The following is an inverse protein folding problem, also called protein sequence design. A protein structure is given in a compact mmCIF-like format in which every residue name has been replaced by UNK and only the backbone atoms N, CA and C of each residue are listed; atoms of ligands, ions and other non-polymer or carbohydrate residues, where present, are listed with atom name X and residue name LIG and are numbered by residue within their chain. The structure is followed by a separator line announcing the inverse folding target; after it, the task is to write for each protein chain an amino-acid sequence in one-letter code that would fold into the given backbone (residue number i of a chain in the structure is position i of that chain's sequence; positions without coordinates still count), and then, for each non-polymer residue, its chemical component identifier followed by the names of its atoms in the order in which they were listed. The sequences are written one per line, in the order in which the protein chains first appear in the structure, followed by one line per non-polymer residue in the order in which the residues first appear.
data_IF_084644858314
#
_entry.id   IF_084644858314
#
_cell.length_a   1.000
_cell.length_b   1.000
_cell.length_c   1.000
_cell.angle_alpha   90.00
_cell.angle_beta   90.00
_cell.angle_gamma   90.00
#
_symmetry.space_group_name_H-M   'P 1'
#
loop_
_entity.id
_entity.type
_entity.pdbx_description
1 polymer ?
#
# COMPACT_ATOMS: atom_id res chain seq x y z
N UNK A 1 -9.40 -7.66 0.54
CA UNK A 1 -8.00 -8.21 0.82
C UNK A 1 -7.02 -7.38 0.94
N UNK A 2 -6.32 -7.24 1.97
CA UNK A 2 -5.16 -6.13 1.95
C UNK A 2 -3.40 -7.20 1.57
N UNK A 3 -2.58 -6.71 0.57
CA UNK A 3 -1.85 -7.22 -0.18
C UNK A 3 -0.08 -7.26 1.09
N UNK A 4 -0.45 -6.09 1.16
CA UNK A 4 0.77 -5.26 1.66
C UNK A 4 1.39 -3.65 1.29
N UNK A 5 1.89 -2.94 1.39
CA UNK A 5 2.76 -1.81 0.66
C UNK A 5 3.70 -2.36 -0.34
N UNK A 6 3.35 -1.15 -1.58
CA UNK A 6 4.02 -1.63 -2.99
C UNK A 6 5.41 -0.89 -2.97
N UNK A 7 6.16 -1.14 -3.45
CA UNK A 7 7.37 -0.31 -3.91
C UNK A 7 9.08 -0.25 -3.54
N UNK A 8 9.14 0.02 -2.85
CA UNK A 8 10.67 0.07 -2.32
C UNK A 8 10.71 -0.80 -0.95
N UNK A 9 9.76 -0.16 0.00
CA UNK A 9 9.08 -0.46 1.08
C UNK A 9 8.16 -1.66 1.17
N UNK A 10 7.55 -1.99 0.05
CA UNK A 10 6.84 -2.86 -0.05
C UNK A 10 7.01 -4.24 0.17
N UNK A 11 5.68 -4.96 0.37
CA UNK A 11 5.77 -6.68 0.46
C UNK A 11 6.34 -7.58 -0.91
N UNK A 12 6.93 -8.45 -1.02
CA UNK A 12 7.03 -9.32 -1.91
C UNK A 12 5.97 -9.60 -2.74
N UNK A 13 5.21 -10.08 -1.75
CA UNK A 13 3.37 -10.61 -2.58
C UNK A 13 2.74 -9.54 -2.94
N UNK A 14 2.78 -7.98 -2.60
CA UNK A 14 2.76 -6.67 -3.37
C UNK A 14 3.64 -6.25 -4.43
N UNK A 15 4.52 -6.12 -4.06
CA UNK A 15 5.14 -5.82 -5.57
C UNK A 15 4.94 -6.80 -6.91
N UNK A 16 4.94 -8.04 -6.38
CA UNK A 16 4.79 -9.22 -7.27
C UNK A 16 3.36 -9.27 -7.81
N UNK A 17 2.39 -8.63 -7.00
CA UNK A 17 0.32 -8.61 -7.50
C UNK A 17 0.61 -7.85 -9.12
N UNK A 18 1.39 -6.78 -8.31
CA UNK A 18 1.39 -5.35 -9.29
C UNK A 18 2.16 -6.03 -11.27
N UNK A 19 3.58 -6.16 -10.71
CA UNK A 19 3.98 -6.94 -11.94
C UNK A 19 3.19 -8.16 -12.86
N UNK A 20 2.62 -8.82 -12.03
CA UNK A 20 1.82 -10.33 -12.97
C UNK A 20 0.60 -9.66 -13.34
N UNK A 21 -0.45 -8.68 -12.73
CA UNK A 21 -1.24 -8.31 -12.59
C UNK A 21 -1.91 -7.92 -14.51
N UNK A 22 -2.98 -8.35 -15.24
CA UNK A 22 -3.24 -7.77 -16.34
C UNK A 22 -4.39 -6.52 -16.09
N UNK A 23 -4.86 -5.89 -15.34
CA UNK A 23 -5.52 -5.19 -14.91
C UNK A 23 -5.04 -4.27 -13.62
N UNK A 24 -4.35 -2.91 -13.48
CA UNK A 24 -4.10 -2.27 -12.53
C UNK A 24 -5.03 -1.16 -12.43
N UNK A 25 -5.84 -1.32 -11.36
CA UNK A 25 -6.71 -0.47 -11.15
C UNK A 25 -6.31 0.37 -10.04
N UNK A 26 -5.81 1.85 -10.26
CA UNK A 26 -5.31 2.73 -9.61
C UNK A 26 -5.98 3.96 -9.42
N UNK A 27 -6.07 4.59 -7.66
CA UNK A 27 -7.21 5.46 -7.81
C UNK A 27 -6.09 6.64 -6.64
N UNK A 28 -6.41 8.09 -7.30
CA UNK A 28 -5.32 9.18 -6.41
C UNK A 28 -3.83 8.42 -6.33
N UNK A 29 -3.28 7.98 -7.47
CA UNK A 29 -1.70 7.41 -7.05
C UNK A 29 -0.72 8.28 -7.66
N UNK A 30 0.08 8.96 -7.45
CA UNK A 30 1.02 9.55 -8.03
C UNK A 30 1.88 8.85 -8.97
N UNK A 31 2.01 7.50 -8.81
CA UNK A 31 3.15 6.44 -9.13
C UNK A 31 4.56 7.49 -8.97
N UNK A 32 4.56 7.40 -7.73
CA UNK A 32 5.92 8.41 -7.91
C UNK A 32 7.47 6.95 -7.82
N UNK A 33 8.79 7.46 -7.78
CA UNK A 33 9.71 6.52 -8.14
C UNK A 33 9.63 5.73 -6.95
N UNK A 34 9.47 5.82 -5.58
CA UNK A 34 9.80 5.20 -4.09
C UNK A 34 8.67 3.47 -4.50
N UNK A 35 7.68 3.98 -5.88
CA UNK A 35 6.46 2.57 -6.15
C UNK A 35 6.83 2.25 -7.32
N UNK A 36 7.68 3.14 -8.21
CA UNK A 36 7.15 2.44 -9.36
C UNK A 36 8.45 1.86 -9.99
N UNK A 37 10.10 2.33 -9.05
CA UNK A 37 11.03 1.82 -9.26
C UNK A 37 11.48 2.61 -10.94
N UNK A 38 11.93 1.59 -11.79
CA UNK A 38 12.21 1.38 -13.37
C UNK A 38 10.51 1.69 -13.92
N UNK A 39 11.01 2.87 -13.83
CA UNK A 39 9.34 3.40 -14.96
C UNK A 39 8.88 2.71 -16.07
N UNK A 40 10.04 2.30 -16.92
CA UNK A 40 10.22 0.98 -17.93
C UNK A 40 9.94 -0.33 -18.03
N UNK A 41 9.89 -0.66 -16.57
CA UNK A 41 9.15 -1.89 -16.05
C UNK A 41 8.32 -2.05 -15.40
N UNK A 42 7.53 -1.07 -14.73
CA UNK A 42 6.56 -1.54 -14.02
C UNK A 42 5.46 -1.91 -14.64
N UNK A 43 4.09 -2.84 -14.13
CA UNK A 43 3.15 -3.01 -14.64
C UNK A 43 3.22 -3.35 -16.06
N UNK A 44 4.00 -3.69 -16.43
CA UNK A 44 4.29 -3.97 -18.27
C UNK A 44 3.10 -4.59 -19.00
N UNK A 45 3.07 -5.09 -18.29
CA UNK A 45 1.31 -6.59 -18.52
C UNK A 45 0.18 -6.10 -18.65
N UNK A 46 -0.11 -5.00 -17.69
CA UNK A 46 -1.35 -4.31 -17.22
C UNK A 46 -1.77 -3.68 -18.38
N UNK A 47 -3.40 -3.45 -18.14
CA UNK A 47 -3.87 -2.22 -18.12
C UNK A 47 -4.14 -1.42 -17.07
N UNK A 48 -3.49 0.02 -17.78
CA UNK A 48 -3.67 0.86 -16.32
C UNK A 48 -4.65 1.51 -16.87
N UNK A 49 -5.87 1.50 -15.30
CA UNK A 49 -6.55 2.34 -15.10
C UNK A 49 -6.57 3.36 -14.51
N UNK A 50 -5.98 4.62 -14.61
CA UNK A 50 -5.54 5.95 -13.42
C UNK A 50 -7.34 6.63 -12.98
N UNK A 51 -7.52 6.64 -11.93
CA UNK A 51 -8.51 7.92 -11.49
C UNK A 51 -7.71 8.30 -10.68
N UNK A 52 -8.01 10.16 -10.93
CA UNK A 52 -7.44 11.13 -10.06
C UNK A 52 -8.36 12.32 -10.27
N UNK A 53 -8.74 13.60 -9.22
CA UNK A 53 -9.24 14.39 -9.34
C UNK A 53 -8.64 15.52 -10.36
N UNK A 54 -7.00 15.36 -10.21
CA UNK A 54 -6.63 16.35 -10.59
C UNK A 54 -6.18 15.51 -12.19
N UNK A 55 -6.39 16.37 -13.29
CA UNK A 55 -6.26 16.14 -14.76
C UNK A 55 -4.15 15.85 -15.34
N UNK A 56 -3.86 16.36 -14.42
CA UNK A 56 -2.13 16.94 -14.11
C UNK A 56 -1.56 15.94 -13.67
N UNK A 57 -1.90 14.98 -12.95
CA UNK A 57 -1.43 13.89 -12.10
C UNK A 57 -1.62 12.48 -13.61
N UNK A 58 -2.38 12.54 -14.11
CA UNK A 58 -2.83 11.45 -15.29
C UNK A 58 -1.72 11.46 -15.87
N UNK A 59 -0.86 10.17 -16.57
CA UNK A 59 0.10 9.76 -17.20
C UNK A 59 1.32 10.55 -17.26
N UNK A 60 1.25 11.42 -16.28
CA UNK A 60 2.32 12.33 -15.40
C UNK A 60 3.86 11.57 -15.27
N UNK A 61 3.96 10.42 -14.57
CA UNK A 61 5.06 9.72 -14.25
C UNK A 61 5.03 8.26 -14.87
N UNK A 62 3.94 7.49 -15.19
CA UNK A 62 3.61 6.29 -16.36
C UNK A 62 2.62 6.84 -17.06
N UNK A 63 2.92 5.54 -18.47
CA UNK A 63 1.43 5.85 -19.22
C UNK A 63 0.29 5.20 -18.81
N UNK A 64 -0.66 5.93 -19.38
CA UNK A 64 -2.00 5.47 -18.75
C UNK A 64 -3.11 4.67 -19.46
N UNK A 65 -3.72 3.61 -19.57
CA UNK A 65 -4.48 3.18 -20.81
C UNK A 65 -5.53 4.01 -20.97
N UNK A 66 -6.25 3.76 -19.45
CA UNK A 66 -7.63 4.14 -19.29
C UNK A 66 -7.62 5.37 -18.26
N UNK A 67 -7.37 6.92 -19.09
CA UNK A 67 -7.61 8.08 -17.85
C UNK A 67 -8.78 8.10 -17.32
N UNK A 68 -9.24 8.73 -16.07
CA UNK A 68 -10.48 8.53 -15.97
C UNK A 68 -10.15 10.20 -14.75
N UNK A 69 -10.98 10.97 -15.27
CA UNK A 69 -10.65 12.80 -14.34
C UNK A 69 -12.05 12.49 -13.51
N UNK A 70 -11.49 12.32 -12.52
CA UNK A 70 -12.97 12.22 -11.37
C UNK A 70 -12.69 12.45 -10.10
N UNK A 71 -13.77 12.97 -9.21
CA UNK A 71 -13.23 12.46 -7.91
C UNK A 71 -13.64 11.06 -7.85
N UNK A 72 -12.18 10.16 -6.53
CA UNK A 72 -12.80 9.16 -6.33
C UNK A 72 -13.73 8.30 -5.84
N UNK A 73 -14.65 9.57 -4.95
CA UNK A 73 -16.32 8.27 -4.61
C UNK A 73 -17.19 8.54 -5.99
N UNK A 74 -17.27 9.69 -6.60
CA UNK A 74 -17.80 9.59 -7.70
C UNK A 74 -17.45 8.35 -9.00
N UNK A 75 -16.24 8.17 -9.34
CA UNK A 75 -15.94 6.52 -9.92
C UNK A 75 -16.58 5.42 -9.28
N UNK A 76 -15.64 5.77 -7.90
CA UNK A 76 -16.42 3.87 -7.22
C UNK A 76 -17.65 3.77 -7.30
N UNK A 77 -18.50 4.70 -7.34
CA UNK A 77 -20.34 4.92 -7.08
C UNK A 77 -20.44 4.28 -8.47
N UNK A 78 -20.11 5.10 -9.98
CA UNK A 78 -20.40 4.79 -10.86
C UNK A 78 -20.37 3.45 -11.39
N UNK A 79 -18.93 3.02 -10.86
CA UNK A 79 -18.57 1.66 -11.09
C UNK A 79 -18.88 0.50 -10.16
N UNK A 80 -19.64 0.65 -9.18
CA UNK A 80 -20.33 -0.22 -8.85
C UNK A 80 -21.88 -0.44 -9.00
N UNK A 81 -22.36 0.33 -10.01
CA UNK A 81 -23.33 0.25 -10.51
C UNK A 81 -23.46 -1.04 -11.56
N UNK A 82 -22.32 -0.72 -12.23
CA UNK A 82 -21.83 -1.41 -13.57
C UNK A 82 -21.16 -2.93 -13.37
N UNK A 83 -20.28 -2.58 -12.22
CA UNK A 83 -19.40 -4.01 -12.42
C UNK A 83 -20.30 -5.29 -12.11
N UNK A 84 -19.89 -5.88 -12.87
CA UNK A 84 -20.45 -7.86 -12.78
C UNK A 84 -19.85 -8.15 -11.11
N UNK A 85 -20.44 -9.58 -10.38
CA UNK A 85 -19.53 -9.64 -9.82
C UNK A 85 -18.50 -11.02 -10.64
N UNK A 86 -17.34 -10.73 -10.04
CA UNK A 86 -16.08 -11.68 -10.40
C UNK A 86 -15.85 -12.28 -9.44
N UNK A 87 -15.42 -13.61 -10.18
CA UNK A 87 -14.80 -14.62 -9.21
C UNK A 87 -13.20 -14.07 -9.51
N UNK A 88 -12.68 -13.70 -8.56
CA UNK A 88 -11.29 -13.91 -8.11
C UNK A 88 -10.32 -14.67 -7.46
N UNK A 89 -11.06 -16.06 -7.12
CA UNK A 89 -10.32 -16.94 -6.12
C UNK A 89 -8.98 -17.55 -6.61
N UNK A 90 -8.47 -17.96 -7.77
CA UNK A 90 -7.30 -18.45 -8.41
C UNK A 90 -6.19 -17.03 -8.31
N UNK A 91 -6.41 -15.78 -8.47
CA UNK A 91 -5.84 -14.56 -8.22
C UNK A 91 -5.64 -14.46 -6.94
N UNK A 92 -6.56 -14.62 -5.73
CA UNK A 92 -6.28 -15.00 -4.51
C UNK A 92 -5.49 -15.70 -3.91
N UNK A 93 -5.51 -17.58 -4.57
CA UNK A 93 -4.70 -17.90 -3.85
C UNK A 93 -3.20 -18.30 -4.55
N UNK A 94 -3.26 -17.44 -5.77
CA UNK A 94 -1.69 -17.10 -6.20
C UNK A 94 -1.17 -15.81 -5.21
N UNK A 95 -1.76 -14.77 -4.57
CA UNK A 95 -1.50 -13.71 -3.85
C UNK A 95 -1.32 -14.46 -2.44
N UNK A 96 -1.72 -15.18 -1.86
CA UNK A 96 -1.29 -16.29 -0.65
C UNK A 96 0.01 -16.85 -0.89
N UNK A 97 0.47 -17.68 -1.87
CA UNK A 97 1.57 -18.23 -2.21
C UNK A 97 2.60 -17.65 -2.50
N UNK A 98 2.42 -16.37 -3.03
CA UNK A 98 3.71 -15.17 -2.76
C UNK A 98 3.91 -14.62 -1.57
N UNK A 99 2.68 -14.74 -0.37
CA UNK A 99 3.08 -14.22 0.57
C UNK A 99 3.52 -15.21 1.69
N UNK A 100 3.44 -16.84 1.54
CA UNK A 100 4.18 -17.55 2.00
C UNK A 100 5.58 -17.80 1.51
N UNK A 101 5.58 -17.38 0.28
CA UNK A 101 6.95 -17.78 -0.22
C UNK A 101 7.76 -16.68 0.31
N UNK A 102 7.63 -15.43 0.49
CA UNK A 102 8.96 -14.34 1.33
C UNK A 102 7.77 -13.42 2.03
N UNK A 103 7.77 -14.14 3.29
CA UNK A 103 7.52 -13.11 3.98
C UNK A 103 7.91 -12.07 4.44
N UNK A 104 7.44 -10.96 5.23
CA UNK A 104 8.09 -9.95 5.53
C UNK A 104 8.98 -10.57 6.73
N UNK A 105 9.83 -10.71 6.55
CA UNK A 105 10.78 -11.05 7.92
C UNK A 105 12.03 -10.11 7.97
N UNK A 106 12.09 -9.45 9.09
CA UNK A 106 13.18 -8.81 9.43
C UNK A 106 14.36 -9.86 9.88
N UNK A 107 15.75 -9.26 8.78
CA UNK A 107 16.67 -10.47 8.99
C UNK A 107 16.88 -10.04 10.63
N UNK A 108 17.09 -10.85 11.44
CA UNK A 108 17.35 -11.09 12.91
C UNK A 108 18.89 -10.70 12.98
N UNK A 109 19.19 -8.96 12.65
CA UNK A 109 20.77 -9.11 12.88
C UNK A 109 20.99 -9.55 14.03
N UNK A 110 21.73 -10.16 14.63
CA UNK A 110 22.01 -10.80 15.87
C UNK A 110 22.59 -9.12 16.84
N UNK A 111 21.99 -8.56 16.85
CA UNK A 111 22.24 -7.47 17.77
C UNK A 111 21.38 -7.56 19.53
N UNK A 112 21.82 -8.01 20.28
CA UNK A 112 21.75 -7.92 21.55
C UNK A 112 20.78 -6.43 21.69
N UNK A 113 19.36 -6.73 21.61
CA UNK A 113 18.54 -5.63 22.10
C UNK A 113 16.98 -6.14 21.62
N UNK A 114 16.31 -4.75 21.27
CA UNK A 114 14.97 -4.61 21.32
C UNK A 114 14.69 -4.27 19.86
N UNK A 115 14.67 -5.23 18.52
CA UNK A 115 14.28 -5.04 17.59
C UNK A 115 12.86 -4.22 16.83
N UNK A 116 12.96 -3.34 15.99
CA UNK A 116 11.86 -3.06 15.54
C UNK A 116 10.39 -3.56 15.49
N UNK A 117 10.52 -4.76 14.98
CA UNK A 117 9.52 -5.51 14.58
C UNK A 117 9.15 -6.42 16.01
N UNK A 118 10.02 -6.67 17.27
CA UNK A 118 9.42 -6.73 18.61
C UNK A 118 8.80 -5.74 19.33
N UNK A 119 9.33 -4.71 18.58
CA UNK A 119 8.24 -3.57 19.33
C UNK A 119 7.00 -3.71 18.79
N UNK A 120 6.85 -3.42 17.63
CA UNK A 120 5.39 -3.49 17.06
C UNK A 120 4.64 -4.60 16.87
N UNK A 121 5.54 -6.00 16.91
CA UNK A 121 4.41 -7.50 17.41
C UNK A 121 3.83 -6.67 19.09
N UNK A 122 4.51 -6.73 20.11
CA UNK A 122 4.50 -6.58 20.69
C UNK A 122 2.99 -4.82 21.42
N UNK A 123 3.01 -4.16 20.16
CA UNK A 123 2.34 -3.37 20.06
C UNK A 123 1.22 -3.86 19.54
N UNK A 124 0.59 -4.89 18.96
CA UNK A 124 -0.37 -5.73 18.20
C UNK A 124 -0.77 -6.50 19.35
N UNK A 125 0.10 -6.90 19.94
CA UNK A 125 -0.59 -7.60 21.09
C UNK A 125 -1.02 -7.15 22.29
N UNK A 126 -0.67 -6.18 22.84
CA UNK A 126 -1.35 -5.12 24.09
C UNK A 126 -2.23 -4.09 23.52
N UNK A 127 -2.48 -3.61 22.46
CA UNK A 127 -3.26 -2.67 22.00
C UNK A 127 -3.73 -2.33 20.70
N UNK A 128 -4.18 -4.01 20.08
CA UNK A 128 -5.17 -3.78 19.18
C UNK A 128 -6.24 -2.85 18.64
N UNK A 129 -6.89 -2.24 19.66
CA UNK A 129 -7.93 -1.23 19.31
C UNK A 129 -7.41 0.34 19.48
N UNK A 130 -6.36 0.41 19.97
CA UNK A 130 -5.37 1.70 19.84
C UNK A 130 -5.63 1.87 18.15
N UNK A 131 -5.68 3.53 18.36
CA UNK A 131 -5.56 4.17 17.23
C UNK A 131 -3.70 4.93 17.49
N UNK A 132 -2.71 4.64 16.22
CA UNK A 132 -1.59 4.57 16.01
C UNK A 132 -1.00 5.72 15.00
N UNK A 133 -0.48 6.65 16.03
CA UNK A 133 0.31 7.45 15.00
C UNK A 133 1.60 7.57 15.37
N UNK A 134 2.23 7.79 13.43
CA UNK A 134 4.07 7.56 13.44
C UNK A 134 4.18 9.18 12.81
N UNK A 135 5.28 9.30 13.08
CA UNK A 135 6.21 10.41 12.56
C UNK A 135 6.74 9.54 11.03
N UNK A 136 7.00 10.71 10.77
CA UNK A 136 8.09 9.95 9.31
C UNK A 136 9.33 9.49 9.46
N UNK A 137 9.78 9.00 8.88
CA UNK A 137 10.93 7.84 8.95
C UNK A 137 11.26 5.97 9.36
N UNK A 138 11.92 5.60 9.55
CA UNK A 138 12.15 4.13 9.86
C UNK A 138 11.10 3.91 10.30
N UNK A 139 10.56 4.08 11.60
CA UNK A 139 9.63 4.26 12.77
C UNK A 139 8.10 3.65 11.74
N UNK A 140 7.65 4.48 10.88
CA UNK A 140 6.84 5.29 9.83
C UNK A 140 6.69 3.99 8.86
N UNK A 141 7.88 3.41 8.35
CA UNK A 141 8.04 2.34 7.28
C UNK A 141 7.99 0.72 7.92
N UNK A 142 8.42 0.54 9.21
CA UNK A 142 7.95 -0.43 10.15
C UNK A 142 6.96 -0.45 10.54
N UNK A 143 6.29 0.13 10.86
CA UNK A 143 4.83 0.67 11.39
C UNK A 143 3.62 -0.08 10.17
N UNK A 144 3.81 0.52 9.13
CA UNK A 144 3.06 0.26 7.78
C UNK A 144 3.26 -1.02 7.50
N UNK A 145 4.25 -1.86 7.91
CA UNK A 145 5.15 -3.10 7.08
C UNK A 145 4.33 -4.38 7.87
N UNK A 146 4.14 -3.95 9.43
CA UNK A 146 4.03 -5.11 10.75
C UNK A 146 2.76 -4.61 11.57
N UNK A 147 2.03 -3.74 11.58
CA UNK A 147 1.40 -3.29 12.09
C UNK A 147 0.02 -3.84 11.91
N UNK A 148 -0.91 -4.34 12.54
CA UNK A 148 -2.05 -5.40 12.67
C UNK A 148 -3.01 -4.46 12.41
N UNK A 149 -3.69 -4.02 11.15
CA UNK A 149 -5.05 -3.33 11.57
C UNK A 149 -6.60 -4.32 11.45
N UNK A 150 -6.82 -4.03 12.84
CA UNK A 150 -8.44 -5.08 12.66
C UNK A 150 -9.60 -3.73 12.65
N UNK A 151 -9.32 -2.35 12.65
CA UNK A 151 -10.60 -1.43 12.72
C UNK A 151 -9.97 -0.45 11.68
N UNK A 152 -10.60 0.10 10.91
CA UNK A 152 -10.38 1.51 10.50
C UNK A 152 -9.85 2.40 11.03
N UNK A 153 -9.08 3.06 10.53
CA UNK A 153 -8.55 4.60 11.15
C UNK A 153 -7.97 4.40 12.36
N UNK A 154 -7.07 2.80 12.39
CA UNK A 154 -6.30 3.02 13.34
C UNK A 154 -4.63 3.37 13.26
N UNK A 155 -4.65 4.12 11.85
CA UNK A 155 -3.00 4.17 11.97
C UNK A 155 -3.50 5.62 11.22
N UNK A 156 -2.65 6.52 11.69
CA UNK A 156 -2.49 7.90 11.40
C UNK A 156 -1.33 8.47 11.11
N UNK A 157 -1.15 8.43 9.63
CA UNK A 157 0.93 9.12 9.21
C UNK A 157 0.66 10.27 8.17
N UNK A 158 1.55 11.06 7.83
CA UNK A 158 1.75 11.46 6.90
C UNK A 158 2.38 10.93 5.68
N UNK A 159 1.90 10.02 5.69
CA UNK A 159 2.29 9.15 4.12
C UNK A 159 2.71 10.17 2.69
N UNK A 160 1.22 10.38 2.91
CA UNK A 160 1.77 11.44 1.35
C UNK A 160 2.90 12.88 1.39
N UNK A 161 2.82 13.59 2.40
CA UNK A 161 3.61 14.88 2.29
C UNK A 161 5.09 14.32 3.18
N UNK A 162 4.74 13.36 3.68
CA UNK A 162 6.19 13.25 4.56
C UNK A 162 6.39 14.04 5.53
N UNK A 163 5.63 14.78 6.82
CA UNK A 163 5.65 16.05 7.16
C UNK A 163 6.23 15.65 8.65
N UNK A 164 7.45 15.65 8.93
CA UNK A 164 8.27 15.54 10.19
C UNK A 164 7.60 16.19 11.22
N UNK A 165 7.70 15.60 12.26
CA UNK A 165 6.76 15.88 13.50
C UNK A 165 5.08 15.97 13.57
N UNK A 166 4.69 15.11 13.02
CA UNK A 166 3.59 15.12 12.65
C UNK A 166 3.07 13.99 13.94
N UNK A 167 3.54 13.06 13.78
CA UNK A 167 3.35 11.75 15.42
C UNK A 167 2.65 12.59 16.19
N UNK A 168 3.53 12.87 17.21
CA UNK A 168 3.02 13.53 18.57
C UNK A 168 2.25 14.44 18.36
N UNK A 169 1.76 15.72 17.84
CA UNK A 169 0.94 16.27 17.74
C UNK A 169 -0.35 15.00 17.01
N UNK A 170 -0.49 14.21 16.60
CA UNK A 170 -1.55 13.70 15.58
C UNK A 170 -2.18 13.13 17.05
N UNK A 171 -1.52 12.61 17.82
CA UNK A 171 -1.79 11.96 18.99
C UNK A 171 -2.52 12.34 20.57
N UNK A 172 -2.79 13.67 20.37
CA UNK A 172 -3.19 14.74 21.16
C UNK A 172 -4.11 14.77 20.96
#
# INVERSE_FOLDING_TARGET
LYVGNLGIHGSYAANTAISECDVLFSIGVRFNDRITGKVSEFAKRSTIIHVDIDPASISRNIEVDIPIVADAKNAIAALLEKTPVFDFHEWRLQIDEWKQQKPLEVEQFSVSGVTPLAIIQKINQIFSDAIITTDVGQNQLWTTQFLELTNQKQMLTSGGLGTMGYGFPAAL
#
